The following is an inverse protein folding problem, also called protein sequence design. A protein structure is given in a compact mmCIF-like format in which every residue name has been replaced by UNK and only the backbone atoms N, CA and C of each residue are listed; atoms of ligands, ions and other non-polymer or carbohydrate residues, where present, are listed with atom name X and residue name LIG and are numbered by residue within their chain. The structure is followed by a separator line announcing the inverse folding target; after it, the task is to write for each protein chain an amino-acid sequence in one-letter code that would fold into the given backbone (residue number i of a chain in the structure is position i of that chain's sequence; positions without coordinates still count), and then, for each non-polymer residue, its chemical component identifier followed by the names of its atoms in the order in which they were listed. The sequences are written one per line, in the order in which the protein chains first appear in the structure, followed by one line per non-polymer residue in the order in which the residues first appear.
data_IF_545792667482
#
_entry.id   IF_545792667482
#
_cell.length_a   1.000
_cell.length_b   1.000
_cell.length_c   1.000
_cell.angle_alpha   90.00
_cell.angle_beta   90.00
_cell.angle_gamma   90.00
#
_symmetry.space_group_name_H-M   'P 1'
#
loop_
_entity.id
_entity.type
_entity.pdbx_description
1 polymer ?
#
# COMPACT_ATOMS: atom_id res chain seq x y z
N UNK A 1 -9.23 39.15 -0.48
CA UNK A 1 -9.14 37.66 0.48
C UNK A 1 -8.68 36.43 -0.93
N UNK A 2 -7.37 37.01 -1.26
CA UNK A 2 -7.50 36.31 -3.08
C UNK A 2 -6.07 35.76 -2.89
N UNK A 3 -4.90 36.16 -2.00
CA UNK A 3 -3.88 36.54 -2.45
C UNK A 3 -2.59 34.76 -1.74
N UNK A 4 -3.96 33.54 -1.31
CA UNK A 4 -3.31 32.25 -1.07
C UNK A 4 -3.17 31.49 -1.94
N UNK A 5 -4.51 31.43 -2.68
CA UNK A 5 -4.47 30.33 -3.62
C UNK A 5 -3.77 30.44 -4.63
N UNK A 6 -2.99 31.98 -5.11
CA UNK A 6 -1.85 31.59 -6.24
C UNK A 6 -0.48 30.88 -5.77
N UNK A 7 0.04 31.30 -4.89
CA UNK A 7 0.88 30.34 -3.67
C UNK A 7 1.67 29.17 -3.86
N UNK A 8 0.21 28.63 -3.11
CA UNK A 8 -0.26 27.15 -3.08
C UNK A 8 0.15 26.00 -4.42
N UNK A 9 -0.33 26.41 -5.32
CA UNK A 9 0.05 25.96 -6.64
C UNK A 9 1.78 26.42 -7.42
N UNK A 10 2.44 26.95 -6.31
CA UNK A 10 3.55 27.46 -6.80
C UNK A 10 4.63 26.77 -6.46
N UNK A 11 4.25 25.38 -5.61
CA UNK A 11 4.87 24.51 -4.98
C UNK A 11 5.20 22.70 -5.04
N UNK A 12 4.05 22.96 -6.21
CA UNK A 12 4.32 21.42 -6.84
C UNK A 12 5.44 21.46 -7.94
N UNK A 13 6.35 20.74 -7.82
CA UNK A 13 7.61 20.53 -8.79
C UNK A 13 7.70 19.34 -9.17
N UNK A 14 8.53 19.09 -10.32
CA UNK A 14 7.99 18.04 -10.95
C UNK A 14 9.74 17.27 -10.40
N UNK A 15 9.21 15.86 -10.70
CA UNK A 15 10.19 15.14 -9.81
C UNK A 15 10.98 13.96 -10.90
N UNK A 16 12.26 13.92 -10.96
CA UNK A 16 12.65 12.57 -11.89
C UNK A 16 13.31 11.81 -11.05
N UNK A 17 12.75 10.45 -10.63
CA UNK A 17 13.79 9.42 -10.15
C UNK A 17 14.83 8.98 -10.85
N UNK A 18 16.35 9.16 -9.87
CA UNK A 18 17.71 9.08 -10.88
C UNK A 18 18.63 8.00 -9.61
N UNK A 19 18.59 7.12 -10.02
CA UNK A 19 19.66 6.00 -8.99
C UNK A 19 20.93 6.58 -9.29
N UNK A 20 22.03 7.13 -8.98
CA UNK A 20 23.22 7.01 -9.82
C UNK A 20 24.40 5.75 -9.93
N UNK A 21 24.91 5.48 -10.70
CA UNK A 21 25.51 4.32 -11.41
C UNK A 21 26.35 4.19 -9.95
N UNK A 22 26.82 4.96 -9.19
CA UNK A 22 27.52 4.54 -7.99
C UNK A 22 26.73 4.02 -7.01
N UNK A 23 25.36 4.31 -6.65
CA UNK A 23 24.13 3.69 -6.14
C UNK A 23 24.02 2.03 -6.02
N UNK A 24 23.62 1.93 -7.35
CA UNK A 24 23.52 0.17 -8.35
C UNK A 24 25.02 -0.28 -8.00
N UNK A 25 26.11 0.24 -8.22
CA UNK A 25 27.56 -0.44 -8.10
C UNK A 25 27.44 -0.59 -7.06
N UNK A 26 27.19 -0.05 -5.81
CA UNK A 26 27.12 -0.38 -4.00
C UNK A 26 26.11 -1.14 -3.63
N UNK A 27 25.11 -1.28 -4.23
CA UNK A 27 24.14 -2.15 -4.27
C UNK A 27 24.81 -3.96 -4.82
N UNK A 28 25.03 -3.71 -5.63
CA UNK A 28 25.84 -4.61 -6.20
C UNK A 28 26.72 -5.58 -5.84
N UNK A 29 27.70 -5.09 -5.22
CA UNK A 29 28.75 -4.98 -4.39
C UNK A 29 28.43 -5.29 -2.88
N UNK A 30 27.55 -5.15 -2.23
CA UNK A 30 26.71 -5.08 -0.93
C UNK A 30 26.33 -6.90 -1.25
N UNK A 31 25.21 -7.19 -2.43
CA UNK A 31 25.26 -8.45 -2.52
C UNK A 31 26.18 -9.48 -2.83
N UNK A 32 27.06 -9.03 -3.41
CA UNK A 32 27.38 -10.25 -4.06
C UNK A 32 29.19 -10.49 -2.38
N UNK A 33 28.67 -9.25 -1.50
CA UNK A 33 29.60 -9.58 -0.28
C UNK A 33 28.91 -9.74 1.00
N UNK A 34 27.73 -10.60 0.99
CA UNK A 34 26.64 -11.06 1.51
C UNK A 34 27.11 -11.87 2.34
N UNK A 35 26.91 -11.63 3.35
CA UNK A 35 27.16 -12.87 4.58
C UNK A 35 25.73 -14.03 4.78
N UNK A 36 25.64 -14.84 4.44
CA UNK A 36 24.47 -15.76 4.53
C UNK A 36 24.07 -16.62 6.01
N UNK A 37 22.99 -16.58 6.63
CA UNK A 37 23.50 -17.68 7.43
C UNK A 37 23.12 -18.98 7.11
N UNK A 38 23.43 -20.08 8.33
CA UNK A 38 23.10 -21.88 7.59
C UNK A 38 21.64 -21.73 7.19
N UNK A 39 21.28 -22.80 6.95
CA UNK A 39 19.88 -23.33 6.42
C UNK A 39 18.74 -23.04 7.46
N UNK A 40 17.49 -22.94 7.26
CA UNK A 40 16.43 -23.39 8.33
C UNK A 40 16.65 -24.92 8.51
N UNK A 41 16.07 -25.16 9.58
CA UNK A 41 15.63 -26.38 10.41
C UNK A 41 14.46 -27.15 9.89
N UNK A 42 13.57 -26.25 9.29
CA UNK A 42 12.38 -27.40 8.89
C UNK A 42 12.96 -27.82 7.33
N UNK A 43 12.33 -28.98 7.19
CA UNK A 43 12.49 -30.22 6.33
C UNK A 43 12.00 -29.57 4.78
N UNK A 44 12.74 -29.39 3.67
CA UNK A 44 12.52 -29.13 2.51
C UNK A 44 12.06 -30.08 2.03
N UNK A 45 11.70 -31.33 2.49
CA UNK A 45 10.84 -32.34 1.76
C UNK A 45 9.48 -32.50 1.40
N UNK A 46 9.17 -31.43 2.44
CA UNK A 46 7.40 -31.25 1.96
C UNK A 46 7.15 -29.92 1.24
N UNK A 47 6.81 -30.24 -0.38
CA UNK A 47 5.92 -29.04 -0.80
C UNK A 47 4.61 -28.61 -0.15
N UNK A 48 4.11 -27.19 0.09
CA UNK A 48 3.47 -26.65 0.56
C UNK A 48 4.01 -25.48 1.90
N UNK A 49 3.15 -24.73 2.19
CA UNK A 49 3.42 -23.42 3.77
C UNK A 49 4.68 -23.90 4.39
N UNK A 50 4.71 -25.33 4.75
CA UNK A 50 5.45 -25.43 5.80
C UNK A 50 7.04 -25.09 5.21
N UNK A 51 7.30 -24.88 4.23
CA UNK A 51 8.70 -24.84 4.06
C UNK A 51 8.90 -23.39 4.39
N UNK A 52 8.40 -22.08 4.58
CA UNK A 52 8.67 -20.95 4.69
C UNK A 52 8.19 -21.10 6.44
N UNK A 53 7.90 -21.78 6.97
CA UNK A 53 7.88 -21.78 8.37
C UNK A 53 8.63 -21.55 10.16
N UNK A 54 10.18 -21.13 9.45
CA UNK A 54 11.18 -20.16 9.56
C UNK A 54 11.36 -18.95 9.05
N UNK A 55 10.21 -18.97 8.23
CA UNK A 55 10.77 -17.41 7.21
C UNK A 55 11.41 -17.74 6.29
N UNK A 56 12.13 -17.17 5.04
CA UNK A 56 12.21 -17.01 4.03
C UNK A 56 13.51 -18.33 4.26
N UNK A 57 13.12 -19.36 2.73
CA UNK A 57 14.58 -20.40 3.41
C UNK A 57 15.70 -20.23 2.32
N UNK A 58 16.85 -20.34 3.07
CA UNK A 58 17.77 -20.18 2.61
C UNK A 58 17.78 -20.21 1.07
N UNK A 59 17.70 -20.99 0.32
CA UNK A 59 17.65 -21.30 -0.82
C UNK A 59 17.27 -20.77 -1.75
N UNK A 60 15.78 -20.26 -1.60
CA UNK A 60 15.03 -19.58 -2.33
C UNK A 60 15.69 -17.70 -2.38
N UNK A 61 16.30 -17.38 -0.96
CA UNK A 61 16.71 -16.33 -0.75
C UNK A 61 17.75 -15.82 -1.90
N UNK A 62 18.77 -16.97 -1.59
CA UNK A 62 20.19 -17.07 -2.51
C UNK A 62 19.68 -16.83 -4.11
N UNK A 63 18.76 -17.49 -4.42
CA UNK A 63 18.07 -17.40 -5.86
C UNK A 63 17.66 -16.12 -6.27
N UNK A 64 16.82 -14.96 -5.34
CA UNK A 64 16.37 -13.88 -5.37
C UNK A 64 17.89 -13.14 -5.55
N UNK A 65 18.27 -13.41 -4.58
CA UNK A 65 19.35 -12.64 -4.62
C UNK A 65 20.61 -12.92 -5.89
N UNK A 66 20.77 -13.55 -6.52
CA UNK A 66 21.80 -13.70 -7.68
C UNK A 66 20.58 -13.19 -8.48
N UNK A 67 19.28 -13.34 -8.91
CA UNK A 67 19.13 -12.24 -10.17
C UNK A 67 18.87 -10.69 -9.20
N UNK A 68 18.63 -10.57 -8.57
CA UNK A 68 18.52 -9.03 -8.02
C UNK A 68 20.17 -8.60 -8.59
N UNK A 69 21.12 -9.29 -8.45
CA UNK A 69 22.65 -8.80 -8.29
C UNK A 69 22.67 -8.89 -9.93
N UNK A 70 22.01 -10.31 -10.92
CA UNK A 70 22.77 -9.94 -12.49
C UNK A 70 21.65 -9.98 -12.99
N UNK A 71 20.31 -10.46 -12.96
CA UNK A 71 19.43 -9.73 -13.83
C UNK A 71 18.63 -9.08 -13.84
N UNK A 72 17.99 -8.13 -12.55
CA UNK A 72 17.38 -7.25 -12.30
C UNK A 72 17.68 -5.81 -13.19
N UNK A 73 17.12 -5.08 -13.46
CA UNK A 73 16.87 -4.06 -14.42
C UNK A 73 16.20 -2.89 -13.61
N UNK A 74 17.20 -2.46 -12.45
CA UNK A 74 16.39 -1.40 -11.74
C UNK A 74 16.11 0.17 -13.17
N UNK A 75 16.57 0.35 -14.07
CA UNK A 75 16.74 1.24 -15.02
C UNK A 75 15.04 1.36 -15.41
N UNK A 76 14.60 0.16 -15.74
CA UNK A 76 13.43 -0.17 -16.44
C UNK A 76 11.95 0.33 -15.89
N UNK A 77 12.52 -0.02 -14.26
CA UNK A 77 11.15 0.36 -13.18
C UNK A 77 11.35 2.15 -12.92
N UNK A 78 12.75 2.74 -13.05
CA UNK A 78 12.75 4.08 -12.77
C UNK A 78 12.13 5.26 -14.06
N UNK A 79 12.16 4.21 -14.98
CA UNK A 79 11.82 4.61 -16.45
C UNK A 79 10.36 4.67 -16.19
N UNK A 80 9.93 3.81 -15.77
CA UNK A 80 8.26 3.51 -15.93
C UNK A 80 7.63 4.75 -14.50
N UNK A 81 8.51 4.67 -13.69
CA UNK A 81 8.10 5.82 -12.81
C UNK A 81 8.22 7.45 -13.33
N UNK A 82 8.70 7.69 -14.35
CA UNK A 82 8.95 9.37 -14.75
C UNK A 82 8.24 8.72 -15.92
N UNK A 83 7.81 7.86 -16.33
CA UNK A 83 7.14 8.20 -17.60
C UNK A 83 5.17 8.39 -17.07
N UNK A 84 4.92 7.92 -15.82
CA UNK A 84 3.53 8.16 -15.35
C UNK A 84 3.42 9.51 -14.59
N UNK A 85 4.70 10.28 -14.46
CA UNK A 85 5.18 11.72 -13.80
C UNK A 85 5.16 11.25 -12.75
N UNK A 86 5.92 11.85 -12.07
CA UNK A 86 6.17 12.22 -10.72
C UNK A 86 6.62 13.65 -10.43
N UNK A 87 6.15 13.62 -8.72
CA UNK A 87 5.81 15.42 -7.98
C UNK A 87 6.18 15.40 -6.96
N UNK A 88 6.84 16.54 -6.83
CA UNK A 88 7.30 16.72 -4.89
C UNK A 88 6.17 17.94 -4.67
N UNK A 89 5.66 17.94 -3.23
CA UNK A 89 5.45 19.47 -2.70
C UNK A 89 5.54 19.50 -1.41
N UNK A 90 5.46 20.30 -0.37
CA UNK A 90 5.83 20.82 1.01
C UNK A 90 4.41 20.71 1.29
N UNK A 91 4.10 19.57 2.37
CA UNK A 91 2.67 19.73 3.07
C UNK A 91 2.92 19.57 4.61
N UNK A 92 2.67 19.99 5.36
CA UNK A 92 2.57 20.33 6.56
C UNK A 92 4.56 20.14 7.31
N UNK A 93 4.62 20.75 6.29
CA UNK A 93 6.40 21.13 6.74
C UNK A 93 7.43 19.38 6.17
N UNK A 94 6.86 18.56 5.66
CA UNK A 94 7.34 17.55 4.95
C UNK A 94 7.35 17.81 3.49
N UNK A 95 8.44 17.16 2.82
CA UNK A 95 8.22 17.01 1.13
C UNK A 95 7.70 15.68 0.89
N UNK A 96 6.75 15.87 0.78
CA UNK A 96 6.08 14.60 0.25
C UNK A 96 6.03 14.18 -1.91
N UNK A 97 6.54 12.82 -1.74
CA UNK A 97 6.22 12.63 -3.18
C UNK A 97 5.44 12.09 -3.64
N UNK A 98 4.89 11.81 -4.74
CA UNK A 98 3.43 11.61 -5.57
C UNK A 98 3.65 11.35 -6.87
N UNK A 99 2.97 10.27 -7.56
CA UNK A 99 2.69 9.74 -8.89
C UNK A 99 1.28 10.53 -9.49
N UNK A 100 1.53 11.49 -10.28
CA UNK A 100 0.14 11.84 -10.86
C UNK A 100 -0.19 11.87 -12.21
N UNK A 101 -0.72 10.91 -12.53
CA UNK A 101 -1.26 10.97 -13.77
C UNK A 101 -3.22 11.60 -14.35
N UNK A 102 -2.75 12.21 -14.85
CA UNK A 102 -3.81 12.98 -15.48
C UNK A 102 -4.30 12.39 -16.67
N UNK A 103 -5.84 11.95 -16.49
CA UNK A 103 -6.47 11.47 -17.84
C UNK A 103 -6.88 12.47 -18.34
N UNK A 104 -7.14 12.08 -20.22
CA UNK A 104 -7.35 12.83 -21.10
C UNK A 104 -8.37 13.27 -21.34
N UNK A 105 -9.31 12.60 -20.57
CA UNK A 105 -10.93 12.77 -20.52
C UNK A 105 -11.33 13.56 -19.36
N UNK A 106 -12.07 14.86 -19.82
CA UNK A 106 -12.25 16.05 -19.02
C UNK A 106 -13.28 15.81 -18.00
N UNK A 107 -14.38 14.28 -18.21
CA UNK A 107 -15.20 13.73 -16.68
C UNK A 107 -14.52 13.38 -15.85
N UNK A 108 -13.17 12.83 -15.95
CA UNK A 108 -12.19 12.24 -14.91
C UNK A 108 -12.45 12.61 -13.84
N UNK A 109 -12.43 10.99 -12.65
CA UNK A 109 -12.39 11.92 -11.25
C UNK A 109 -11.28 11.77 -10.80
N UNK A 110 -11.03 12.90 -10.02
CA UNK A 110 -9.63 12.65 -9.03
C UNK A 110 -9.60 11.45 -7.91
N UNK A 111 -8.64 10.72 -8.15
CA UNK A 111 -8.07 9.50 -7.16
C UNK A 111 -7.15 9.34 -6.48
N UNK A 112 -7.78 9.47 -5.31
CA UNK A 112 -6.30 9.45 -4.49
C UNK A 112 -6.20 7.71 -4.17
N UNK A 113 -4.80 7.27 -4.44
CA UNK A 113 -4.11 5.96 -4.10
C UNK A 113 -3.45 5.85 -3.19
N UNK A 114 -3.74 5.43 -1.87
CA UNK A 114 -2.59 4.86 -0.69
C UNK A 114 -2.03 3.54 -0.80
N UNK A 115 -0.99 3.26 -0.32
CA UNK A 115 -0.30 2.25 -0.13
C UNK A 115 0.09 1.94 0.95
N UNK A 116 0.58 0.54 1.66
CA UNK A 116 1.00 0.40 2.59
C UNK A 116 2.24 -0.33 3.40
N UNK A 117 2.96 -1.00 4.27
CA UNK A 117 3.86 -1.36 4.12
C UNK A 117 3.82 -2.79 4.39
N UNK A 118 4.61 -3.63 3.77
CA UNK A 118 6.17 -3.03 3.07
C UNK A 118 6.30 -2.83 1.55
N UNK A 119 4.34 -2.41 1.23
CA UNK A 119 4.52 -1.62 0.27
C UNK A 119 4.77 -0.54 -0.62
N UNK A 120 5.05 0.45 -1.32
CA UNK A 120 5.17 1.60 -1.51
C UNK A 120 4.01 1.99 -2.98
N UNK A 121 4.50 3.10 -3.74
CA UNK A 121 4.04 3.73 -4.95
C UNK A 121 4.03 2.82 -6.08
N UNK A 122 5.12 1.56 -6.05
CA UNK A 122 5.09 0.80 -6.87
C UNK A 122 4.28 -0.41 -7.18
N UNK A 123 3.39 -0.15 -6.24
CA UNK A 123 2.23 -1.60 -6.07
C UNK A 123 1.65 -0.70 -7.27
N UNK A 124 1.15 0.40 -7.34
CA UNK A 124 0.68 1.22 -8.10
C UNK A 124 0.89 1.42 -9.92
N UNK A 125 1.99 1.35 -9.82
CA UNK A 125 3.27 1.79 -10.89
C UNK A 125 2.41 0.96 -12.43
N UNK A 126 1.66 -0.07 -12.22
CA UNK A 126 1.44 -1.05 -13.42
C UNK A 126 -0.44 -0.52 -13.80
N UNK A 127 -0.72 -0.41 -12.69
CA UNK A 127 -2.40 -0.04 -12.98
C UNK A 127 -2.96 1.61 -12.99
N UNK A 128 -1.67 2.61 -13.24
CA UNK A 128 -2.11 3.66 -12.77
C UNK A 128 -2.45 4.43 -14.24
N UNK A 129 -1.67 4.01 -15.59
CA UNK A 129 -1.89 4.41 -17.22
C UNK A 129 -3.85 3.74 -17.49
N UNK A 130 -3.84 2.36 -16.77
CA UNK A 130 -5.22 1.76 -17.28
C UNK A 130 -6.60 2.56 -16.60
N UNK A 131 -6.23 2.90 -15.30
CA UNK A 131 -7.44 3.51 -14.35
C UNK A 131 -7.42 5.11 -15.23
N UNK A 132 -6.21 5.09 -15.29
CA UNK A 132 -6.64 7.38 -16.12
C UNK A 132 -7.25 7.17 -17.86
N UNK A 133 -6.60 6.45 -18.02
CA UNK A 133 -7.04 5.72 -19.66
C UNK A 133 -7.69 5.17 -20.30
N UNK A 134 -8.79 4.41 -19.56
CA UNK A 134 -9.19 3.23 -20.34
C UNK A 134 -9.25 2.71 -21.64
N UNK A 135 -8.97 1.69 -22.03
CA UNK A 135 -9.32 1.27 -23.55
C UNK A 135 -10.59 1.22 -23.47
N UNK A 136 -12.00 1.26 -22.47
CA UNK A 136 -13.53 1.25 -22.91
C UNK A 136 -13.64 2.55 -22.77
N UNK A 137 -14.33 3.24 -23.45
CA UNK A 137 -14.61 4.53 -23.49
C UNK A 137 -15.59 4.64 -22.61
N UNK A 138 -16.57 4.02 -22.41
CA UNK A 138 -17.53 4.02 -20.95
C UNK A 138 -17.45 4.08 -20.04
N UNK A 139 -16.19 2.89 -19.30
CA UNK A 139 -15.69 2.70 -18.18
C UNK A 139 -15.32 4.53 -17.76
N UNK A 140 -15.32 4.29 -16.40
CA UNK A 140 -15.10 5.54 -15.39
C UNK A 140 -13.07 5.73 -15.22
N UNK A 141 -12.97 7.13 -15.64
CA UNK A 141 -11.42 7.77 -15.79
C UNK A 141 -11.49 7.99 -14.93
N UNK A 142 -9.65 8.34 -14.13
CA UNK A 142 -9.39 8.90 -12.89
C UNK A 142 -8.48 10.11 -13.35
N UNK A 143 -8.52 11.01 -12.62
CA UNK A 143 -6.77 11.46 -12.59
C UNK A 143 -6.80 11.00 -11.01
N UNK A 144 -5.33 10.02 -11.43
CA UNK A 144 -5.02 8.91 -10.53
C UNK A 144 -3.68 10.14 -9.45
N UNK A 145 -3.51 10.17 -8.27
CA UNK A 145 -2.33 10.64 -7.40
C UNK A 145 -2.46 9.62 -6.38
N UNK A 146 -0.90 8.78 -6.75
CA UNK A 146 -0.50 8.30 -5.56
C UNK A 146 0.39 8.43 -4.49
N UNK A 147 0.37 8.93 -3.24
CA UNK A 147 1.52 9.52 -2.85
C UNK A 147 2.37 8.25 -2.06
N UNK A 148 3.20 8.69 -1.72
CA UNK A 148 4.72 7.90 -1.06
C UNK A 148 4.33 8.53 0.52
N UNK A 149 3.99 7.33 1.27
CA UNK A 149 3.85 7.95 2.32
C UNK A 149 5.10 8.38 3.32
N UNK A 150 4.68 9.22 3.99
CA UNK A 150 5.99 9.79 4.88
C UNK A 150 6.75 8.86 5.53
N UNK A 151 8.00 9.18 4.78
CA UNK A 151 9.30 8.09 5.24
C UNK A 151 9.35 6.93 4.18
N UNK A 152 8.31 6.80 3.42
CA UNK A 152 8.44 5.99 2.30
C UNK A 152 9.22 6.74 0.96
N UNK A 153 9.63 5.67 0.07
CA UNK A 153 10.17 6.30 -1.09
C UNK A 153 10.86 7.52 -1.39
N UNK A 154 10.36 8.22 -2.24
CA UNK A 154 11.20 9.32 -2.01
C UNK A 154 10.23 10.74 -1.23
N UNK A 155 9.64 10.16 -0.19
CA UNK A 155 8.95 11.23 0.08
C UNK A 155 9.54 11.48 1.65
N UNK A 156 9.72 13.07 2.34
CA UNK A 156 11.09 13.11 3.38
C UNK A 156 10.55 11.94 4.83
N UNK A 157 11.92 12.02 5.41
CA UNK A 157 11.57 11.26 6.57
C UNK A 157 11.26 12.05 7.50
N UNK A 158 10.11 11.82 8.27
CA UNK A 158 9.93 13.19 9.39
C UNK A 158 10.58 12.50 10.43
N UNK A 159 11.08 13.86 10.83
CA UNK A 159 12.66 13.93 12.02
C UNK A 159 11.74 14.44 13.13
N UNK A 160 10.43 14.23 13.35
CA UNK A 160 9.87 14.54 14.44
C UNK A 160 8.86 13.26 14.78
N UNK A 161 8.05 13.06 15.78
CA UNK A 161 7.11 12.05 16.44
C UNK A 161 5.60 13.05 15.49
N UNK A 162 4.51 12.07 15.10
CA UNK A 162 3.05 12.46 15.15
C UNK A 162 3.01 12.16 13.58
N UNK A 163 4.02 11.59 13.21
CA UNK A 163 3.48 11.61 11.21
C UNK A 163 2.61 10.21 11.54
N UNK A 164 1.27 9.74 12.32
CA UNK A 164 0.84 8.61 11.97
C UNK A 164 -0.94 9.09 11.07
N UNK A 165 -1.44 8.39 11.16
CA UNK A 165 -2.16 7.92 10.04
C UNK A 165 -3.68 9.37 9.54
N UNK A 166 -3.31 9.81 11.01
CA UNK A 166 -4.58 10.84 10.88
C UNK A 166 -4.22 12.13 10.52
N UNK A 167 -2.69 12.24 10.34
CA UNK A 167 -1.92 12.93 10.07
C UNK A 167 -1.94 13.18 8.96
N UNK A 168 -1.32 12.10 8.40
CA UNK A 168 -1.22 11.43 7.03
C UNK A 168 -2.63 11.60 6.10
N UNK A 169 -3.67 11.80 6.95
CA UNK A 169 -4.61 11.67 6.34
C UNK A 169 -5.36 13.50 5.91
N UNK A 170 -5.37 14.52 6.46
CA UNK A 170 -5.46 15.38 6.73
C UNK A 170 -3.96 15.94 5.71
N UNK A 171 -3.21 15.93 5.95
CA UNK A 171 -1.93 15.80 4.45
C UNK A 171 -2.57 15.40 3.09
N UNK A 172 -2.76 14.55 3.00
CA UNK A 172 -3.73 14.21 1.88
C UNK A 172 -4.71 15.06 1.31
N UNK A 173 -5.72 15.76 1.69
CA UNK A 173 -7.10 16.40 1.82
C UNK A 173 -5.71 17.67 0.95
N UNK A 174 -4.86 17.87 1.93
CA UNK A 174 -3.94 19.33 1.53
C UNK A 174 -3.61 19.18 0.29
N UNK A 175 -2.66 18.22 0.38
CA UNK A 175 -2.36 17.56 -1.34
C UNK A 175 -3.37 18.11 -2.39
N UNK A 176 -4.49 16.95 -1.98
CA UNK A 176 -5.28 17.34 -3.38
C UNK A 176 -6.00 18.60 -3.60
N UNK A 177 -6.52 19.41 -2.72
CA UNK A 177 -6.37 20.62 -2.60
C UNK A 177 -5.59 21.28 -3.54
N UNK A 178 -4.01 21.16 -3.32
CA UNK A 178 -3.11 22.15 -3.84
C UNK A 178 -2.86 21.85 -5.42
N UNK A 179 -3.35 20.11 -5.79
CA UNK A 179 -3.52 20.13 -7.13
C UNK A 179 -5.18 20.80 -8.01
N UNK A 180 -5.73 21.27 -7.01
CA UNK A 180 -7.06 22.01 -7.73
C UNK A 180 -8.26 20.82 -7.34
N UNK A 181 -7.60 19.44 -6.92
CA UNK A 181 -8.95 18.64 -6.36
C UNK A 181 -9.82 19.06 -5.18
N UNK A 182 -10.59 19.86 -5.69
CA UNK A 182 -11.39 19.89 -3.56
C UNK A 182 -12.26 18.96 -3.59
N UNK A 183 -12.68 18.11 -4.28
CA UNK A 183 -13.51 16.58 -4.05
C UNK A 183 -12.85 15.64 -4.96
N UNK A 184 -12.99 14.15 -4.32
CA UNK A 184 -11.64 13.15 -4.61
C UNK A 184 -12.76 11.75 -4.06
N UNK A 185 -12.34 10.99 -4.67
CA UNK A 185 -12.38 9.42 -4.20
C UNK A 185 -11.05 8.76 -3.67
N UNK A 186 -11.15 7.98 -3.09
CA UNK A 186 -10.03 7.60 -2.20
C UNK A 186 -10.10 5.97 -2.54
N UNK A 187 -9.05 5.49 -2.11
CA UNK A 187 -8.67 3.82 -2.44
C UNK A 187 -7.53 3.62 -1.76
N UNK A 188 -7.48 2.47 -0.67
CA UNK A 188 -6.35 1.97 0.63
C UNK A 188 -6.40 0.52 0.42
N UNK A 189 -5.20 0.16 0.88
CA UNK A 189 -5.18 -1.41 1.51
C UNK A 189 -4.14 -1.30 2.44
N UNK A 190 -3.84 -1.78 3.38
CA UNK A 190 -2.95 -2.07 4.38
C UNK A 190 -3.54 -1.22 4.97
N UNK A 191 -2.13 -0.25 5.71
CA UNK A 191 -2.35 1.15 6.03
C UNK A 191 -2.58 2.20 5.01
N UNK A 192 -2.75 2.02 4.12
CA UNK A 192 -3.57 2.95 3.03
C UNK A 192 -5.09 2.72 2.88
N UNK A 193 -5.72 1.48 3.52
CA UNK A 193 -7.32 1.52 4.43
C UNK A 193 -7.53 2.48 5.56
N UNK A 194 -6.35 2.22 6.54
CA UNK A 194 -6.89 2.98 7.66
C UNK A 194 -7.02 4.73 7.63
N UNK A 195 -5.90 4.95 6.55
CA UNK A 195 -6.32 6.33 6.24
C UNK A 195 -7.49 6.62 5.08
N UNK A 196 -7.13 5.77 4.24
CA UNK A 196 -8.79 6.09 3.55
C UNK A 196 -10.01 6.04 4.56
N UNK A 197 -10.29 4.94 5.43
CA UNK A 197 -10.97 5.03 6.14
C UNK A 197 -11.36 6.38 7.25
N UNK A 198 -10.33 6.80 7.57
CA UNK A 198 -10.24 8.14 8.37
C UNK A 198 -10.27 9.76 7.03
N UNK A 199 -10.06 9.17 5.96
CA UNK A 199 -10.20 10.27 5.18
C UNK A 199 -11.86 10.21 5.35
N UNK A 200 -12.45 9.04 4.71
CA UNK A 200 -14.08 9.06 5.05
C UNK A 200 -15.12 9.63 5.67
N UNK A 201 -13.98 9.06 7.04
CA UNK A 201 -15.09 9.41 8.24
C UNK A 201 -14.69 10.63 8.70
N UNK A 202 -13.32 11.66 8.69
CA UNK A 202 -13.16 12.75 9.07
C UNK A 202 -12.85 13.94 8.42
N UNK A 203 -12.92 13.38 6.72
CA UNK A 203 -13.34 14.51 5.96
C UNK A 203 -14.79 14.33 4.81
N UNK A 204 -16.18 14.59 5.12
CA UNK A 204 -16.40 13.87 4.64
C UNK A 204 -17.05 15.26 3.23
N UNK A 205 -16.25 16.48 3.35
CA UNK A 205 -17.16 17.70 2.23
C UNK A 205 -16.01 17.41 1.26
N UNK A 206 -15.02 17.10 0.98
CA UNK A 206 -13.94 16.20 0.61
C UNK A 206 -13.71 15.06 -0.03
N UNK A 207 -13.46 14.30 0.45
CA UNK A 207 -14.10 12.97 0.07
C UNK A 207 -15.68 12.53 -0.51
N UNK A 208 -15.34 12.03 -1.74
CA UNK A 208 -16.68 11.27 -2.51
C UNK A 208 -17.12 10.62 -1.99
N UNK A 209 -16.31 9.67 -1.55
CA UNK A 209 -16.70 8.49 -1.05
C UNK A 209 -15.30 7.37 -1.48
N UNK A 210 -15.18 6.53 -0.62
CA UNK A 210 -13.67 5.50 -0.70
C UNK A 210 -14.21 4.38 -1.22
N UNK A 211 -13.04 3.44 -1.76
CA UNK A 211 -12.85 1.74 -2.04
C UNK A 211 -11.57 1.37 -0.88
N UNK A 212 -11.75 0.37 -0.59
CA UNK A 212 -11.24 -0.17 0.14
C UNK A 212 -10.98 -1.78 0.62
N UNK A 213 -9.99 -2.23 0.32
CA UNK A 213 -9.74 -4.10 0.39
C UNK A 213 -9.14 -4.14 2.11
N UNK A 214 -8.89 -3.55 2.75
CA UNK A 214 -8.70 -3.06 4.29
C UNK A 214 -9.47 -2.74 5.11
N UNK A 215 -11.25 -3.75 5.21
CA UNK A 215 -11.99 -2.53 5.83
C UNK A 215 -11.30 -3.60 7.90
N UNK A 216 -11.57 -1.97 8.48
CA UNK A 216 -11.33 -2.58 10.04
C UNK A 216 -12.67 -2.03 10.77
N UNK A 217 -12.55 -3.38 11.39
CA UNK A 217 -14.45 -2.87 12.39
C UNK A 217 -13.77 -2.40 13.62
N UNK A 218 -15.25 -1.49 14.64
CA UNK A 218 -14.57 -1.74 15.92
C UNK A 218 -14.51 -2.34 16.91
N UNK A 219 -13.57 -2.10 17.75
CA UNK A 219 -13.19 -3.69 18.41
C UNK A 219 -14.16 -3.78 19.40
N UNK A 220 -14.30 -5.03 19.93
CA UNK A 220 -15.31 -5.69 21.11
C UNK A 220 -16.80 -5.95 20.26
N UNK A 221 -16.60 -6.59 19.11
CA UNK A 221 -18.05 -7.33 18.30
C UNK A 221 -17.66 -8.61 18.62
N UNK A 222 -19.22 -9.49 18.85
CA UNK A 222 -18.69 -10.90 19.09
C UNK A 222 -19.11 -11.76 17.83
N UNK A 223 -18.86 -12.78 17.83
CA UNK A 223 -18.90 -13.86 16.30
C UNK A 223 -20.83 -14.13 16.18
N UNK A 224 -21.33 -13.97 16.95
CA UNK A 224 -22.72 -13.95 16.89
C UNK A 224 -23.66 -13.93 16.06
N UNK A 225 -24.42 -14.35 15.19
CA UNK A 225 -24.98 -14.01 13.56
C UNK A 225 -23.91 -14.08 12.57
N UNK A 226 -22.74 -14.21 12.78
CA UNK A 226 -21.97 -14.60 11.80
C UNK A 226 -21.95 -15.35 10.63
N UNK A 227 -21.90 -15.89 9.43
CA UNK A 227 -22.04 -17.03 8.80
C UNK A 227 -20.70 -17.75 9.21
N UNK A 228 -20.27 -19.08 9.03
CA UNK A 228 -19.49 -20.17 8.70
C UNK A 228 -17.96 -19.38 8.06
N UNK A 229 -18.15 -18.77 7.13
CA UNK A 229 -17.23 -18.44 6.32
C UNK A 229 -16.64 -17.32 6.79
N UNK A 230 -17.37 -16.52 7.62
CA UNK A 230 -17.88 -15.32 8.18
C UNK A 230 -16.42 -15.53 9.37
N UNK A 231 -16.70 -16.29 10.45
CA UNK A 231 -16.22 -16.84 11.54
C UNK A 231 -14.98 -17.46 11.34
N UNK A 232 -14.41 -18.48 10.53
CA UNK A 232 -13.53 -18.59 9.33
C UNK A 232 -12.33 -17.73 9.60
N UNK A 233 -12.51 -16.45 8.66
CA UNK A 233 -12.45 -15.58 8.47
C UNK A 233 -11.77 -14.84 10.16
N UNK A 234 -12.24 -14.49 11.00
CA UNK A 234 -12.04 -13.83 11.99
C UNK A 234 -10.96 -15.11 12.70
N UNK A 235 -11.55 -16.01 12.59
CA UNK A 235 -10.21 -16.83 13.03
C UNK A 235 -8.64 -17.01 12.89
N UNK A 236 -8.64 -17.14 11.17
CA UNK A 236 -7.84 -16.94 10.41
C UNK A 236 -7.15 -15.51 10.79
N UNK A 237 -8.00 -14.25 11.29
CA UNK A 237 -6.85 -12.86 11.43
C UNK A 237 -6.64 -12.69 12.62
N UNK A 238 -7.24 -13.58 13.61
CA UNK A 238 -7.09 -13.81 15.33
C UNK A 238 -5.55 -14.26 14.92
N UNK A 239 -5.47 -15.69 14.29
CA UNK A 239 -4.57 -16.75 14.05
C UNK A 239 -2.94 -15.84 13.75
N UNK A 240 -3.14 -14.87 12.34
CA UNK A 240 -2.14 -14.05 12.17
C UNK A 240 -1.90 -12.95 13.53
N UNK A 241 -2.73 -12.36 13.73
CA UNK A 241 -1.98 -11.13 14.98
C UNK A 241 -1.17 -11.66 15.79
N UNK A 242 -1.99 -12.69 16.47
CA UNK A 242 -0.95 -14.12 17.70
C UNK A 242 0.02 -14.86 17.63
N UNK A 243 0.17 -14.97 16.07
CA UNK A 243 1.45 -16.27 16.01
C UNK A 243 2.29 -15.58 15.01
N UNK A 244 1.84 -15.01 13.86
CA UNK A 244 2.48 -14.39 12.93
C UNK A 244 3.05 -12.98 12.45
N UNK A 245 2.42 -12.48 13.53
CA UNK A 245 2.33 -10.29 13.57
C UNK A 245 3.83 -10.22 14.39
N UNK A 246 4.70 -10.92 14.39
CA UNK A 246 5.83 -10.73 15.32
C UNK A 246 6.42 -9.43 14.66
N UNK A 247 6.83 -9.13 13.46
CA UNK A 247 7.00 -7.83 12.50
C UNK A 247 6.46 -6.61 13.13
N UNK A 248 5.00 -7.01 12.94
CA UNK A 248 4.10 -5.84 13.27
C UNK A 248 4.41 -4.86 14.79
N UNK A 249 4.80 -5.90 15.89
CA UNK A 249 4.85 -5.54 17.40
C UNK A 249 6.36 -5.45 17.20
N UNK A 250 7.52 -6.14 16.08
CA UNK A 250 8.86 -5.25 16.54
C UNK A 250 9.38 -3.81 15.94
N UNK A 251 7.90 -3.38 15.09
CA UNK A 251 8.12 -1.89 14.44
C UNK A 251 7.15 -0.96 14.96
N UNK A 252 6.36 -1.61 15.96
CA UNK A 252 5.37 -0.72 17.00
C UNK A 252 6.29 -0.58 17.85
N UNK A 253 7.29 -1.42 18.33
CA UNK A 253 7.90 -1.05 20.07
C UNK A 253 9.42 -0.75 19.57
N UNK A 254 9.91 -0.76 18.71
CA UNK A 254 11.16 -0.58 18.86
C UNK A 254 11.92 -0.55 17.23
N UNK A 255 10.85 0.48 16.17
CA UNK A 255 11.23 0.58 14.79
C UNK A 255 13.25 0.90 14.46
N UNK A 256 13.45 1.45 15.33
CA UNK A 256 14.90 2.07 15.28
C UNK A 256 15.85 1.02 14.99
N UNK A 257 15.88 -0.01 15.78
CA UNK A 257 16.56 -1.09 16.36
C UNK A 257 16.51 -1.99 15.10
N UNK A 258 15.23 -2.72 14.48
CA UNK A 258 15.59 -3.12 13.38
C UNK A 258 15.85 -2.34 11.96
N UNK A 259 15.80 -0.94 12.09
CA UNK A 259 16.18 -0.10 11.01
C UNK A 259 17.77 -0.14 10.76
N UNK A 260 18.43 -0.24 11.71
CA UNK A 260 19.73 -0.18 11.35
C UNK A 260 19.88 -1.31 10.40
N UNK A 261 19.69 -2.85 10.57
CA UNK A 261 20.10 -3.55 9.45
C UNK A 261 19.31 -4.14 8.27
N UNK A 262 17.95 -3.16 8.12
CA UNK A 262 17.01 -3.02 7.16
C UNK A 262 17.77 -1.78 6.26
N UNK A 263 18.75 -0.67 6.54
CA UNK A 263 19.58 0.02 5.63
C UNK A 263 20.58 -0.59 5.82
N UNK A 264 21.27 -1.09 6.53
CA UNK A 264 22.99 -1.44 6.19
C UNK A 264 22.98 -3.11 5.07
N UNK A 265 22.00 -3.85 5.35
CA UNK A 265 22.32 -4.78 4.41
C UNK A 265 20.69 -5.07 3.60
N UNK A 266 21.25 -4.79 2.23
CA UNK A 266 20.18 -5.09 1.04
C UNK A 266 19.41 -6.31 1.45
N UNK A 267 19.61 -7.73 1.15
CA UNK A 267 19.86 -9.22 2.12
C UNK A 267 18.67 -9.01 3.05
N UNK A 268 19.25 -8.38 4.05
CA UNK A 268 18.57 -8.41 5.38
C UNK A 268 16.92 -7.55 5.21
N UNK A 269 17.36 -6.79 4.08
CA UNK A 269 15.92 -5.69 3.88
C UNK A 269 15.35 -6.32 3.41
N UNK A 270 15.77 -7.42 1.78
CA UNK A 270 14.91 -8.56 1.33
C UNK A 270 14.31 -9.17 1.96
N UNK A 271 14.91 -9.98 2.81
CA UNK A 271 14.24 -11.26 3.40
C UNK A 271 13.00 -10.47 4.01
N UNK A 272 13.10 -9.34 4.92
CA UNK A 272 12.22 -8.76 5.76
C UNK A 272 10.91 -8.37 5.12
N UNK A 273 11.15 -8.12 3.66
CA UNK A 273 10.16 -7.74 2.57
C UNK A 273 9.28 -8.92 2.00
N UNK A 274 10.66 -10.12 1.17
CA UNK A 274 10.19 -11.10 0.62
C UNK A 274 9.04 -11.89 1.49
N UNK A 275 9.00 -12.46 2.83
CA UNK A 275 8.73 -12.84 3.77
C UNK A 275 7.61 -12.70 3.54
N UNK A 276 6.92 -11.53 3.28
CA UNK A 276 5.71 -10.31 3.99
C UNK A 276 4.95 -11.19 2.39
N UNK A 277 5.80 -10.98 1.20
CA UNK A 277 5.24 -11.19 -0.01
C UNK A 277 5.03 -12.20 -0.59
N UNK A 278 5.42 -13.45 0.24
CA UNK A 278 4.81 -14.73 0.49
C UNK A 278 3.59 -15.17 1.74
N UNK A 279 3.82 -14.49 2.82
CA UNK A 279 2.58 -15.09 3.49
C UNK A 279 1.81 -14.47 3.12
N UNK A 280 1.60 -13.47 2.72
CA UNK A 280 0.05 -12.36 2.29
C UNK A 280 -0.73 -12.17 1.04
N UNK A 281 0.67 -12.85 0.17
CA UNK A 281 -0.22 -13.26 -1.54
C UNK A 281 -0.85 -14.73 -1.46
N UNK A 282 -1.60 -14.73 -2.57
CA UNK A 282 -2.39 -16.13 -2.86
C UNK A 282 -1.69 -17.09 -3.79
N UNK A 283 -0.65 -17.25 -2.85
CA UNK A 283 0.22 -18.36 -3.36
C UNK A 283 0.27 -19.81 -2.18
N UNK A 284 1.31 -20.68 -3.03
CA UNK A 284 1.26 -22.22 -2.13
C UNK A 284 2.77 -22.26 -1.60
N UNK A 285 3.44 -22.54 -2.69
CA UNK A 285 4.87 -22.58 -2.57
C UNK A 285 6.12 -21.21 -3.10
N UNK A 286 5.41 -20.21 -3.61
CA UNK A 286 6.74 -19.26 -3.68
C UNK A 286 5.77 -17.98 -4.11
N UNK A 287 6.31 -17.08 -3.53
CA UNK A 287 5.50 -15.74 -4.03
C UNK A 287 5.73 -15.53 -5.90
N UNK A 288 6.47 -15.78 -6.05
CA UNK A 288 6.67 -15.46 -7.82
C UNK A 288 5.71 -16.11 -8.38
N UNK A 289 4.61 -17.18 -7.69
CA UNK A 289 3.42 -17.67 -8.36
C UNK A 289 2.36 -16.79 -8.96
N UNK A 290 2.41 -15.85 -8.43
CA UNK A 290 0.78 -14.52 -8.58
C UNK A 290 1.51 -13.08 -8.79
N UNK A 291 3.04 -12.61 -8.11
CA UNK A 291 3.94 -11.69 -8.35
C UNK A 291 5.25 -11.65 -9.15
N UNK A 292 5.28 -11.02 -10.37
CA UNK A 292 7.07 -11.30 -11.02
C UNK A 292 7.89 -11.13 -9.97
N UNK A 293 9.38 -11.60 -9.95
CA UNK A 293 10.07 -11.05 -9.56
C UNK A 293 10.42 -9.88 -9.85
N UNK A 294 11.08 -9.06 -10.50
CA UNK A 294 10.90 -7.80 -11.27
C UNK A 294 10.08 -6.72 -10.27
N UNK A 295 8.67 -7.23 -10.10
CA UNK A 295 8.13 -6.92 -9.23
C UNK A 295 8.12 -6.32 -7.63
N UNK A 296 8.37 -7.62 -6.98
CA UNK A 296 8.87 -7.21 -6.02
C UNK A 296 10.27 -6.75 -5.65
N UNK A 297 11.33 -6.57 -6.09
CA UNK A 297 12.39 -5.94 -6.69
C UNK A 297 12.39 -4.51 -6.98
N UNK A 298 11.41 -4.50 -7.45
CA UNK A 298 10.98 -3.00 -7.90
C UNK A 298 10.81 -1.85 -6.75
N UNK A 299 10.17 -2.88 -5.71
CA UNK A 299 9.54 -2.20 -4.52
C UNK A 299 11.21 -2.40 -3.06
N UNK A 300 11.34 -3.68 -3.35
CA UNK A 300 12.86 -3.90 -2.16
C UNK A 300 13.61 -2.52 -3.20
N UNK A 301 14.00 -2.72 -4.22
CA UNK A 301 14.99 -1.81 -4.53
C UNK A 301 14.91 -0.27 -4.31
N UNK A 302 13.62 0.18 -4.20
CA UNK A 302 13.14 1.77 -3.78
C UNK A 302 13.52 1.62 -2.93
N UNK A 303 12.77 0.97 -1.61
CA UNK A 303 13.02 1.09 0.06
C UNK A 303 14.77 0.81 -0.27
N UNK A 304 15.51 -0.12 -0.30
CA UNK A 304 17.32 0.50 -0.47
C UNK A 304 17.54 1.37 -0.95
N UNK A 305 17.07 2.21 -2.23
CA UNK A 305 18.15 3.04 -2.87
C UNK A 305 17.74 4.47 -1.83
N UNK A 306 16.19 4.48 -1.49
CA UNK A 306 15.87 5.75 -0.85
C UNK A 306 16.32 5.46 0.82
N UNK A 307 16.92 4.29 1.47
CA UNK A 307 16.91 3.82 2.89
C UNK A 307 15.93 4.22 3.51
N UNK A 308 14.82 3.82 3.26
CA UNK A 308 13.87 3.87 3.93
C UNK A 308 13.20 2.88 4.61
N UNK A 309 14.02 1.78 4.77
CA UNK A 309 13.63 0.69 5.58
C UNK A 309 13.44 1.03 7.31
N UNK A 310 13.97 2.11 7.95
CA UNK A 310 13.68 2.16 9.34
C UNK A 310 12.65 3.22 8.88
N UNK A 311 12.70 4.04 8.19
CA UNK A 311 11.87 5.29 8.58
C UNK A 311 10.20 4.52 8.04
N UNK A 312 10.02 3.59 6.83
CA UNK A 312 8.49 2.83 6.84
C UNK A 312 8.40 2.49 8.11
N UNK A 313 9.09 1.57 8.64
CA UNK A 313 8.67 1.12 10.04
C UNK A 313 8.17 1.79 10.86
N UNK A 314 8.17 3.10 11.01
CA UNK A 314 8.27 4.01 12.17
C UNK A 314 7.10 4.36 12.12
N UNK A 315 5.07 3.79 10.97
CA UNK A 315 4.08 4.14 10.74
C UNK A 315 3.95 3.12 11.96
N UNK A 316 3.89 2.16 11.84
CA UNK A 316 3.89 0.86 13.46
C UNK A 316 3.70 1.71 14.39
N UNK A 317 4.65 2.46 14.95
CA UNK A 317 5.14 3.38 16.19
C UNK A 317 4.23 4.53 16.19
N UNK A 318 3.92 5.01 15.31
CA UNK A 318 3.39 6.49 15.09
C UNK A 318 1.68 6.41 15.22
N UNK A 319 0.97 4.99 14.61
CA UNK A 319 -0.21 4.70 14.25
C UNK A 319 -0.21 3.36 15.15
N UNK A 320 -0.15 3.30 16.23
CA UNK A 320 -0.69 2.42 17.18
C UNK A 320 -2.26 2.55 17.67
N UNK A 321 -2.70 3.50 17.46
CA UNK A 321 -3.40 3.99 18.45
C UNK A 321 -4.51 4.79 17.62
N UNK A 322 -4.26 4.61 16.39
CA UNK A 322 -4.90 5.98 15.54
C UNK A 322 -6.29 5.59 14.76
N UNK A 323 -6.70 4.82 15.00
CA UNK A 323 -7.86 4.78 14.00
C UNK A 323 -9.33 4.46 15.63
N UNK A 324 -9.47 5.61 16.11
CA UNK A 324 -10.63 5.90 16.71
C UNK A 324 -11.86 5.00 16.57
N UNK A 325 -12.00 3.99 18.16
CA UNK A 325 -13.39 3.38 17.94
C UNK A 325 -14.28 3.57 17.53
N UNK A 326 -14.27 5.10 18.07
CA UNK A 326 -16.03 6.10 17.47
C UNK A 326 -15.63 6.23 15.91
N UNK A 327 -14.66 6.28 15.46
CA UNK A 327 -15.25 6.60 13.75
C UNK A 327 -16.03 6.22 13.52
N UNK A 328 -17.11 6.87 12.44
CA UNK A 328 -18.19 6.54 11.29
C UNK A 328 -17.60 6.71 9.85
N UNK A 329 -17.71 6.14 9.02
CA UNK A 329 -18.00 6.37 7.83
C UNK A 329 -19.04 6.57 7.04
N UNK A 330 -19.60 7.82 7.16
CA UNK A 330 -21.21 7.97 6.27
C UNK A 330 -20.61 8.40 4.62
N UNK A 331 -19.60 8.53 4.32
CA UNK A 331 -19.57 8.67 2.69
C UNK A 331 -19.55 7.17 2.03
N UNK A 332 -20.78 7.26 1.10
CA UNK A 332 -20.37 6.30 0.40
C UNK A 332 -19.64 5.29 0.06
N UNK A 333 -19.41 3.89 0.78
CA UNK A 333 -18.40 3.07 0.43
C UNK A 333 -18.12 1.89 -0.08
N UNK A 334 -17.30 1.77 -0.95
CA UNK A 334 -17.12 0.36 -1.50
C UNK A 334 -16.09 -0.73 -0.88
N UNK A 335 -15.85 -2.51 -0.25
CA UNK A 335 -14.91 -2.76 0.23
C UNK A 335 -14.99 -4.28 -0.58
N UNK A 336 -13.91 -4.78 -0.70
CA UNK A 336 -13.42 -5.80 -1.23
C UNK A 336 -12.72 -6.83 -0.22
N UNK A 337 -13.36 -7.91 -0.22
CA UNK A 337 -12.22 -8.56 0.81
C UNK A 337 -11.75 -9.79 0.06
N UNK A 338 -10.70 -9.68 0.26
CA UNK A 338 -9.62 -10.91 -1.19
C UNK A 338 -9.40 -11.83 0.04
N UNK A 339 -9.29 -13.16 -0.74
CA UNK A 339 -9.88 -14.79 0.06
C UNK A 339 -8.38 -14.48 0.69
N UNK A 340 -7.19 -14.42 0.12
CA UNK A 340 -5.79 -14.76 1.22
C UNK A 340 -5.14 -13.78 1.49
N UNK A 341 -6.26 -12.58 1.74
CA UNK A 341 -5.89 -11.06 2.53
C UNK A 341 -5.57 -11.60 4.14
N UNK A 342 -4.77 -10.97 4.89
CA UNK A 342 -4.23 -11.80 5.98
C UNK A 342 -5.18 -10.94 7.48
N UNK A 343 -5.99 -9.95 6.42
CA UNK A 343 -6.85 -9.35 7.12
C UNK A 343 -7.81 -9.32 6.82
N UNK A 344 -9.57 -10.36 6.97
CA UNK A 344 -10.70 -10.60 6.31
C UNK A 344 -12.03 -9.80 7.43
N UNK A 345 -12.10 -8.88 7.10
CA UNK A 345 -13.87 -7.99 7.91
C UNK A 345 -14.90 -8.86 7.62
N UNK A 346 -15.68 -9.02 8.54
CA UNK A 346 -17.17 -9.77 8.26
C UNK A 346 -17.99 -8.44 8.18
N UNK A 347 -19.24 -8.90 6.97
CA UNK A 347 -19.38 -7.72 6.41
C UNK A 347 -20.91 -6.92 7.72
N UNK A 348 -20.88 -7.44 8.14
CA UNK A 348 -21.67 -7.13 9.79
C UNK A 348 -21.20 -6.13 10.61
N UNK A 349 -19.18 -6.93 10.99
CA UNK A 349 -18.85 -5.90 11.63
C UNK A 349 -18.29 -4.59 10.81
N UNK A 350 -18.10 -4.82 9.70
CA UNK A 350 -17.77 -3.49 8.43
C UNK A 350 -18.99 -2.67 8.89
N UNK A 351 -20.18 -3.04 8.75
CA UNK A 351 -21.51 -2.29 8.86
C UNK A 351 -21.40 -0.91 10.41
N UNK A 352 -20.88 -1.68 11.37
CA UNK A 352 -20.64 -1.10 12.35
C UNK A 352 -19.48 0.40 12.09
N UNK A 353 -19.15 0.49 11.60
CA UNK A 353 -18.25 1.66 11.15
C UNK A 353 -18.45 2.17 9.84
N UNK A 354 -19.15 1.61 8.73
CA UNK A 354 -18.59 2.19 7.61
C UNK A 354 -20.40 2.37 7.49
N UNK A 355 -21.39 3.21 7.30
CA UNK A 355 -22.57 3.21 7.81
C UNK A 355 -23.58 3.05 6.18
N UNK A 356 -22.78 3.40 5.35
CA UNK A 356 -22.89 3.55 3.74
C UNK A 356 -22.25 2.67 2.65
N UNK A 357 -22.09 1.32 2.87
CA UNK A 357 -21.88 0.03 2.11
C UNK A 357 -22.99 0.09 0.95
N UNK A 358 -21.83 0.50 -0.47
CA UNK A 358 -22.78 0.52 -1.63
C UNK A 358 -22.49 -0.86 -2.22
N UNK A 359 -21.10 -0.87 -2.11
CA UNK A 359 -20.73 -2.49 -2.83
C UNK A 359 -20.05 -3.25 -1.92
N UNK A 360 -20.14 -4.31 -1.71
CA UNK A 360 -19.06 -5.42 -1.17
C UNK A 360 -18.66 -6.65 -1.74
N UNK A 361 -17.99 -6.47 -2.45
CA UNK A 361 -16.85 -7.50 -3.14
C UNK A 361 -16.29 -8.97 -2.48
N UNK A 362 -16.38 -9.54 -2.89
CA UNK A 362 -15.41 -11.42 -2.42
C UNK A 362 -15.31 -11.84 -3.56
N UNK A 363 -13.82 -11.55 -3.81
CA UNK A 363 -12.89 -11.73 -5.12
C UNK A 363 -13.21 -13.02 -4.76
N UNK A 364 -12.68 -14.25 -6.09
CA UNK A 364 -12.08 -15.34 -6.25
C UNK A 364 -10.70 -15.55 -6.17
N UNK A 365 -10.29 -14.68 -6.44
CA UNK A 365 -8.45 -14.85 -5.95
C UNK A 365 -8.09 -13.90 -5.47
N UNK A 366 -6.57 -13.47 -5.13
CA UNK A 366 -5.61 -12.49 -4.59
C UNK A 366 -5.65 -12.38 -3.05
N UNK A 367 -4.99 -11.73 -2.68
CA UNK A 367 -4.41 -11.45 -1.36
C UNK A 367 -4.22 -10.39 -0.85
N UNK A 368 -3.25 -9.93 -0.28
CA UNK A 368 -2.88 -8.23 0.62
C UNK A 368 -2.51 -7.56 -0.80
N UNK A 369 -1.69 -8.08 -1.93
CA UNK A 369 -1.61 -7.06 -2.60
C UNK A 369 -2.01 -7.16 -4.19
N UNK A 370 -3.76 -6.50 -4.40
CA UNK A 370 -3.96 -7.13 -5.39
C UNK A 370 -3.68 -6.87 -6.75
N UNK A 371 -3.05 -5.36 -6.44
CA UNK A 371 -2.60 -4.44 -7.46
C UNK A 371 -1.43 -5.20 -8.27
N UNK A 372 -0.97 -5.84 -7.69
CA UNK A 372 0.54 -6.74 -8.06
C UNK A 372 0.14 -8.19 -8.61
N UNK A 373 -0.96 -8.43 -7.48
CA UNK A 373 -1.14 -10.36 -8.01
C UNK A 373 -1.86 -10.48 -9.00
N UNK A 374 -3.58 -9.84 -9.03
CA UNK A 374 -4.38 -10.12 -10.11
C UNK A 374 -4.80 -8.18 -10.31
N UNK A 375 -3.62 -8.00 -11.20
CA UNK A 375 -3.89 -6.28 -11.39
C UNK A 375 -5.07 -5.85 -12.86
N UNK A 376 -5.29 -6.83 -13.27
CA UNK A 376 -6.67 -6.50 -14.12
C UNK A 376 -8.13 -6.70 -13.82
N UNK A 377 -8.24 -7.68 -13.00
CA UNK A 377 -9.36 -7.69 -11.58
C UNK A 377 -9.24 -6.77 -10.58
N UNK A 378 -8.28 -6.34 -9.98
CA UNK A 378 -7.91 -4.87 -9.48
C UNK A 378 -8.47 -3.83 -9.77
N UNK A 379 -8.50 -3.23 -11.27
CA UNK A 379 -8.47 -2.30 -11.66
C UNK A 379 -10.02 -2.64 -11.96
N UNK A 380 -10.38 -3.54 -12.71
CA UNK A 380 -12.24 -3.51 -12.74
C UNK A 380 -12.97 -3.94 -10.74
N UNK A 381 -12.32 -4.25 -10.33
CA UNK A 381 -13.20 -4.05 -9.07
C UNK A 381 -12.91 -2.75 -8.57
N UNK A 382 -12.14 -2.21 -8.33
CA UNK A 382 -12.01 -0.81 -8.15
C UNK A 382 -12.86 0.27 -9.21
N UNK A 383 -13.15 0.00 -10.37
CA UNK A 383 -13.98 1.10 -10.91
C UNK A 383 -15.03 0.87 -10.51
N UNK A 384 -15.20 -1.00 -10.57
CA UNK A 384 -16.66 -0.83 -10.16
C UNK A 384 -17.50 -0.41 -8.93
N UNK A 385 -16.42 -0.43 -7.62
CA UNK A 385 -16.50 0.04 -6.34
C UNK A 385 -16.98 1.57 -6.64
N UNK A 386 -15.96 2.32 -7.31
CA UNK A 386 -15.96 3.57 -7.06
C UNK A 386 -17.49 4.41 -8.28
N UNK A 387 -17.26 3.19 -9.87
CA UNK A 387 -18.90 3.82 -9.80
C UNK A 387 -19.79 3.74 -8.94
N UNK A 388 -20.23 2.84 -8.38
CA UNK A 388 -21.20 2.34 -6.95
C UNK A 388 -20.89 3.67 -6.31
N UNK A 389 -20.16 4.10 -5.77
CA UNK A 389 -20.04 5.04 -4.79
C UNK A 389 -20.44 6.79 -5.37
N UNK A 390 -19.88 6.82 -6.59
CA UNK A 390 -20.52 7.91 -7.15
C UNK A 390 -21.92 8.41 -7.35
N UNK A 391 -22.44 7.05 -8.04
CA UNK A 391 -23.51 6.96 -8.21
C UNK A 391 -24.74 7.34 -7.01
N UNK A 392 -24.13 6.30 -6.25
CA UNK A 392 -24.79 7.14 -4.56
C UNK A 392 -24.56 8.35 -4.26
N UNK A 393 -23.52 8.79 -4.02
CA UNK A 393 -23.65 10.25 -3.81
C UNK A 393 -23.76 11.15 -4.78
N UNK A 394 -24.29 11.41 -6.12
CA UNK A 394 -24.87 11.80 -6.71
C UNK A 394 -26.68 12.41 -6.69
N UNK A 395 -26.86 11.38 -5.75
CA UNK A 395 -28.02 11.13 -5.06
C UNK A 395 -29.02 11.97 -4.17
N UNK A 396 -27.89 12.64 -3.67
CA UNK A 396 -27.96 13.88 -2.22
C UNK A 396 -27.55 15.26 -2.31
N UNK A 397 -27.42 15.86 -3.71
CA UNK A 397 -27.44 16.90 -4.30
C UNK A 397 -28.97 17.57 -4.60
#
# INVERSE_FOLDING_TARGET
MNRRTSDVRADVRAFEAHASDSDLADLRARLAAARLPEAETVHRAAPGPHRWGQGVPLADLVDVVDYWRTGYDWRSFEARLNRIGQFRTTVDGLGIHFLHRRSARADATPLLLTHGWPGSVAEFAHVVDELADPEDADAPAFHVVAPSLPGFGYSDKPATTGWGTGRIAAAWVELMGRLGYDRFVAHGGDWGGVITTILGGRFPEQVLGIHTVTAQAPPGLTTDGLTAAEREWTEQTRDFWDHRAAYAKQQAARPQTIGYALVDSPVGLLAWILDKFYEWTDTEDSPFETISMDRVLDDVTLYWLTRTGASAARIYYESHDSLDPGLRVDVPSAISVYPRDIEKCPRPWAQERFRHIVRWGTPETGGHFPSLEVPEYFVKDLREGLAAVLAAGGSRS
#
